data_IF_995412253044
#
_entry.id   IF_995412253044
#
_cell.length_a   1.000
_cell.length_b   1.000
_cell.length_c   1.000
_cell.angle_alpha   90.00
_cell.angle_beta   90.00
_cell.angle_gamma   90.00
#
_symmetry.space_group_name_H-M   'P 1'
#
loop_
_entity.id
_entity.type
_entity.pdbx_description
1 polymer ?
#
# COMPACT_ATOMS: atom_id res chain seq x y z
N UNK A 1 8.54 -2.01 26.39
CA UNK A 1 9.88 -1.16 26.72
C UNK A 1 9.04 -0.63 25.25
N UNK A 2 8.89 0.65 25.81
CA UNK A 2 8.47 1.69 24.93
C UNK A 2 9.23 2.46 24.08
N UNK A 3 9.33 2.78 22.61
CA UNK A 3 9.86 3.34 22.13
C UNK A 3 9.98 4.90 21.93
N UNK A 4 10.80 6.05 22.55
CA UNK A 4 9.80 7.14 22.94
C UNK A 4 9.56 8.56 21.99
N UNK A 5 9.33 7.67 20.70
CA UNK A 5 9.28 9.02 19.70
C UNK A 5 8.50 8.30 18.39
N UNK A 6 7.64 6.93 18.32
CA UNK A 6 7.12 6.59 17.16
C UNK A 6 6.01 7.08 17.30
N UNK A 7 5.99 7.83 16.60
CA UNK A 7 4.65 8.69 16.19
C UNK A 7 3.69 7.88 14.98
N UNK A 8 2.63 7.66 15.40
CA UNK A 8 1.47 7.00 15.00
C UNK A 8 0.38 8.36 14.01
N UNK A 9 -0.06 7.64 13.05
CA UNK A 9 -0.73 8.41 12.24
C UNK A 9 -1.78 7.73 11.71
N UNK A 10 -3.18 8.09 12.06
CA UNK A 10 -4.48 7.53 11.93
C UNK A 10 -4.44 8.00 10.17
N UNK A 11 -4.94 7.16 9.26
CA UNK A 11 -4.70 7.14 7.71
C UNK A 11 -6.32 5.97 7.39
N UNK A 12 -6.67 6.40 6.04
CA UNK A 12 -7.29 6.00 5.39
C UNK A 12 -6.53 4.93 4.31
N UNK A 13 -6.72 4.15 4.20
CA UNK A 13 -5.87 3.17 3.84
C UNK A 13 -6.16 2.94 2.60
N UNK A 14 -6.10 2.72 0.66
CA UNK A 14 -6.58 2.40 -0.22
C UNK A 14 -5.86 1.35 -1.02
N UNK A 15 -6.15 0.19 -0.50
CA UNK A 15 -5.37 -0.86 -1.48
C UNK A 15 -5.56 -0.63 -2.76
N UNK A 16 -4.48 -1.66 -3.62
CA UNK A 16 -4.81 -1.76 -5.08
C UNK A 16 -6.30 -2.25 -5.57
N UNK A 17 -6.31 -1.64 -6.79
CA UNK A 17 -7.70 -1.99 -7.28
C UNK A 17 -7.44 -2.96 -8.88
N UNK A 18 -7.30 -4.08 -8.89
CA UNK A 18 -6.50 -5.00 -9.41
C UNK A 18 -7.23 -4.46 -11.28
N UNK A 19 -8.35 -4.18 -11.35
CA UNK A 19 -9.16 -3.90 -12.89
C UNK A 19 -8.58 -2.06 -12.91
N UNK A 20 -8.36 -1.45 -12.30
CA UNK A 20 -8.32 0.27 -12.37
C UNK A 20 -6.34 0.15 -12.94
N UNK A 21 -5.33 -0.32 -12.56
CA UNK A 21 -3.78 0.16 -12.54
C UNK A 21 -3.82 1.42 -11.16
N UNK A 22 -4.87 1.00 -9.97
CA UNK A 22 -4.46 2.24 -9.23
C UNK A 22 -3.46 1.83 -7.96
N UNK A 23 -2.44 2.23 -7.88
CA UNK A 23 -1.63 1.55 -6.81
C UNK A 23 -1.81 1.87 -5.53
N UNK A 24 -1.84 0.89 -4.53
CA UNK A 24 -1.87 1.21 -3.34
C UNK A 24 -1.40 2.89 -2.76
N UNK A 25 -2.58 3.40 -2.21
CA UNK A 25 -1.77 4.79 -1.56
C UNK A 25 -2.90 5.33 -0.17
N UNK A 26 -2.62 5.96 0.35
CA UNK A 26 -2.96 6.27 1.77
C UNK A 26 -4.04 7.48 1.90
N UNK A 27 -4.73 8.05 2.46
CA UNK A 27 -4.96 9.18 2.75
C UNK A 27 -4.74 9.85 4.34
N UNK A 28 -3.66 10.63 4.98
CA UNK A 28 -3.65 11.46 5.76
C UNK A 28 -2.53 12.79 5.92
N UNK A 29 -2.70 13.16 7.18
CA UNK A 29 -1.93 14.35 7.49
C UNK A 29 -0.98 14.65 5.79
N UNK A 30 -0.29 16.21 5.72
CA UNK A 30 0.02 16.81 5.02
C UNK A 30 1.72 16.53 5.70
N UNK A 31 2.05 16.58 6.45
CA UNK A 31 2.91 16.43 7.42
C UNK A 31 3.17 15.11 8.43
N UNK A 32 4.28 14.91 8.71
CA UNK A 32 5.56 14.63 8.70
C UNK A 32 5.88 14.19 7.35
N UNK A 33 4.56 13.42 6.35
CA UNK A 33 4.88 12.60 5.54
C UNK A 33 6.10 12.96 4.46
N UNK A 34 7.31 12.33 4.30
CA UNK A 34 7.86 12.95 2.70
C UNK A 34 8.09 11.62 2.23
N UNK A 35 8.27 12.24 0.60
CA UNK A 35 8.58 11.02 -1.03
C UNK A 35 10.34 10.41 0.00
N UNK A 36 9.86 8.75 0.01
CA UNK A 36 11.19 8.20 0.04
C UNK A 36 11.34 7.65 1.78
N UNK A 37 10.55 8.10 2.09
CA UNK A 37 10.44 7.57 3.88
C UNK A 37 9.89 6.33 4.00
N UNK A 38 10.66 5.41 4.45
CA UNK A 38 10.27 4.07 5.43
C UNK A 38 9.54 3.95 6.44
N UNK A 39 7.64 3.64 6.51
CA UNK A 39 7.10 3.62 7.47
C UNK A 39 6.69 2.40 7.81
N UNK A 40 5.92 2.19 9.02
CA UNK A 40 5.43 0.70 9.13
C UNK A 40 3.67 1.10 9.34
N UNK A 41 3.13 0.43 8.40
CA UNK A 41 1.64 0.47 8.46
C UNK A 41 1.23 -0.55 8.98
N UNK A 42 0.30 -0.24 10.10
CA UNK A 42 -0.86 -1.17 10.91
C UNK A 42 -2.35 -1.11 9.95
N UNK A 43 -2.68 -2.32 9.43
CA UNK A 43 -3.92 -2.61 9.08
C UNK A 43 -5.15 -3.12 9.76
N UNK A 44 -4.13 -3.29 11.25
CA UNK A 44 -5.25 -3.91 11.97
C UNK A 44 -5.01 -5.46 12.37
N UNK A 45 -4.68 -6.09 10.99
CA UNK A 45 -4.37 -7.63 11.09
C UNK A 45 -2.84 -8.07 11.05
N UNK A 46 -2.23 -6.93 10.32
CA UNK A 46 -0.72 -7.10 9.74
C UNK A 46 0.04 -5.64 10.06
N UNK A 47 1.14 -6.02 10.14
CA UNK A 47 2.36 -5.02 10.47
C UNK A 47 2.73 -4.92 9.19
N UNK A 48 2.75 -3.77 8.66
CA UNK A 48 4.09 -4.26 7.18
C UNK A 48 5.07 -3.13 6.97
N UNK A 49 5.81 -3.65 6.07
CA UNK A 49 6.94 -1.88 6.19
C UNK A 49 6.25 -1.08 4.96
N UNK A 50 6.78 -0.09 4.71
CA UNK A 50 6.00 0.45 2.96
C UNK A 50 7.34 1.96 2.89
N UNK A 51 7.52 1.80 1.35
CA UNK A 51 7.96 3.18 1.51
C UNK A 51 7.99 4.37 0.57
N UNK A 52 6.91 5.34 0.68
CA UNK A 52 6.40 6.57 0.24
C UNK A 52 7.02 6.74 -1.39
N UNK A 53 6.12 6.84 -2.35
CA UNK A 53 7.07 6.70 -3.51
C UNK A 53 6.34 8.24 -4.06
N UNK A 54 5.20 8.62 -3.79
CA UNK A 54 4.77 10.27 -4.60
C UNK A 54 3.25 10.57 -3.57
N UNK A 55 3.42 11.95 -3.73
CA UNK A 55 2.04 12.63 -3.43
C UNK A 55 1.11 12.36 -4.52
N UNK A 56 0.46 12.11 -4.81
CA UNK A 56 -1.01 12.05 -5.44
C UNK A 56 -1.60 12.88 -5.65
N UNK A 57 -2.01 13.74 -4.58
CA UNK A 57 -2.98 15.26 -4.31
C UNK A 57 -2.51 15.36 -2.97
N UNK A 58 -2.88 16.96 -2.75
CA UNK A 58 -2.96 17.65 -1.61
C UNK A 58 -4.12 18.56 -1.50
N UNK A 59 -4.55 18.58 -0.49
CA UNK A 59 -6.16 19.62 0.04
C UNK A 59 -5.11 20.11 1.34
N UNK A 60 -4.54 21.04 1.38
CA UNK A 60 -4.57 22.01 2.82
C UNK A 60 -3.71 21.01 3.69
N UNK A 61 -4.56 20.45 4.33
CA UNK A 61 -4.26 19.66 5.94
C UNK A 61 -3.96 17.97 5.29
N UNK A 62 -4.81 17.79 4.60
CA UNK A 62 -4.49 16.14 4.18
C UNK A 62 -3.82 16.20 2.68
N UNK A 63 -3.22 14.69 2.29
CA UNK A 63 -2.83 14.44 1.49
C UNK A 63 -2.96 12.88 1.25
N UNK A 64 -2.82 12.42 -0.48
CA UNK A 64 -2.45 11.42 -0.87
C UNK A 64 -1.44 11.05 -1.10
N UNK A 65 -1.08 9.51 -0.54
CA UNK A 65 0.46 9.60 -0.84
C UNK A 65 0.30 8.01 -1.23
N UNK A 66 1.24 7.54 -2.38
CA UNK A 66 1.28 6.27 -3.47
C UNK A 66 2.46 5.80 -2.55
N UNK A 67 2.10 4.60 -2.13
CA UNK A 67 3.47 3.54 -1.13
C UNK A 67 3.47 2.10 -2.25
N UNK A 68 4.75 1.88 -1.70
CA UNK A 68 4.80 0.29 -2.30
C UNK A 68 5.44 -0.76 -0.73
N UNK A 69 5.21 -1.87 -1.08
CA UNK A 69 5.26 -2.46 0.01
C UNK A 69 7.27 -2.58 0.10
N UNK A 70 8.17 -2.87 1.39
CA UNK A 70 9.29 -2.97 1.34
C UNK A 70 9.69 -4.75 1.43
N UNK A 71 8.56 -5.31 1.82
CA UNK A 71 8.53 -6.67 1.91
C UNK A 71 8.37 -7.97 0.76
N UNK A 72 7.40 -6.56 0.13
CA UNK A 72 7.06 -7.53 -1.45
C UNK A 72 7.83 -7.35 -2.14
N UNK A 73 8.63 -8.72 -2.72
CA UNK A 73 9.13 -8.88 -3.33
C UNK A 73 8.24 -8.42 -5.00
N UNK A 74 8.51 -7.50 -5.84
CA UNK A 74 7.59 -6.70 -6.83
C UNK A 74 6.82 -8.03 -7.93
N UNK A 75 5.48 -8.55 -7.29
CA UNK A 75 4.63 -8.30 -7.80
C UNK A 75 3.92 -7.47 -8.73
N UNK A 76 4.49 -6.69 -9.56
CA UNK A 76 3.80 -5.31 -10.29
C UNK A 76 4.71 -5.12 -11.05
N UNK A 77 5.38 -5.92 -12.02
CA UNK A 77 6.03 -6.13 -13.25
C UNK A 77 5.82 -6.81 -14.10
N UNK A 78 4.89 -7.34 -14.70
CA UNK A 78 4.82 -8.42 -15.68
C UNK A 78 3.58 -8.88 -16.06
N UNK A 79 2.94 -7.39 -17.13
CA UNK A 79 2.05 -7.71 -18.29
C UNK A 79 2.70 -8.41 -19.16
N UNK A 80 2.42 -9.82 -19.09
CA UNK A 80 3.10 -10.43 -20.35
C UNK A 80 2.35 -12.25 -19.68
N UNK A 81 1.13 -12.20 -20.16
CA UNK A 81 0.53 -13.10 -20.49
C UNK A 81 0.84 -14.68 -20.15
N UNK A 82 -0.31 -15.10 -19.25
CA UNK A 82 -0.40 -16.64 -19.06
C UNK A 82 -1.74 -16.59 -17.71
N UNK A 83 -2.74 -15.96 -19.03
CA UNK A 83 -3.87 -16.93 -18.63
C UNK A 83 -3.96 -18.14 -18.81
N UNK A 84 -4.53 -18.90 -17.47
CA UNK A 84 -4.54 -20.29 -17.30
C UNK A 84 -3.96 -21.20 -15.92
N UNK A 85 -4.35 -20.25 -14.97
CA UNK A 85 -4.13 -20.78 -13.81
C UNK A 85 -4.98 -20.59 -12.41
N UNK A 86 -5.91 -19.73 -12.85
CA UNK A 86 -7.15 -19.44 -11.78
C UNK A 86 -8.43 -19.63 -12.28
N UNK A 87 -8.73 -20.63 -12.86
CA UNK A 87 -9.76 -20.99 -13.50
C UNK A 87 -10.26 -22.44 -13.23
N UNK A 88 -8.78 -23.42 -12.79
CA UNK A 88 -8.78 -24.41 -12.39
C UNK A 88 -9.33 -24.91 -11.15
N UNK A 89 -9.36 -23.55 -9.88
CA UNK A 89 -9.93 -23.69 -8.69
C UNK A 89 -11.21 -23.98 -8.36
N UNK A 90 -12.11 -23.58 -9.65
CA UNK A 90 -13.37 -23.54 -9.73
C UNK A 90 -14.10 -24.66 -9.54
N UNK A 91 -13.52 -25.86 -9.64
CA UNK A 91 -14.17 -27.34 -10.21
C UNK A 91 -13.57 -28.14 -9.03
N UNK A 92 -12.62 -27.88 -8.41
CA UNK A 92 -12.20 -29.05 -7.19
C UNK A 92 -12.88 -28.68 -6.04
N UNK A 93 -13.92 -28.00 -5.94
CA UNK A 93 -14.69 -27.93 -4.72
C UNK A 93 -16.23 -28.71 -5.45
N UNK A 94 -16.32 -30.49 -5.68
CA UNK A 94 -17.13 -30.79 -6.10
C UNK A 94 -16.62 -32.47 -5.66
#
# INVERSE_FOLDING_TARGET
MNLPNAQTHECLLLPEVGTSGQLASFIGPSYPFNVGNKMKLDDGSNNRKIKLKRVLETTGTISQFQFSYIDQVDQSAEGGSNEDSDFDNIWSII
#
